data_IF_248760815989
#
_entry.id   IF_248760815989
#
_cell.length_a   1.000
_cell.length_b   1.000
_cell.length_c   1.000
_cell.angle_alpha   90.00
_cell.angle_beta   90.00
_cell.angle_gamma   90.00
#
_symmetry.space_group_name_H-M   'P 1'
#
loop_
_entity.id
_entity.type
_entity.pdbx_description
1 polymer ?
#
# COMPACT_ATOMS: atom_id res chain seq x y z
N UNK A 1 22.63 -0.82 -65.09
CA UNK A 1 22.02 -0.74 -64.05
C UNK A 1 23.07 -1.21 -62.66
N UNK A 2 23.95 -1.11 -62.18
CA UNK A 2 24.88 -1.62 -61.45
C UNK A 2 23.92 -1.47 -59.85
N UNK A 3 23.56 -2.94 -59.41
CA UNK A 3 23.10 -2.51 -57.90
C UNK A 3 24.10 -2.33 -56.51
N UNK A 4 24.00 -1.01 -56.22
CA UNK A 4 25.11 -0.98 -55.26
C UNK A 4 24.53 -1.43 -54.04
N UNK A 5 25.19 -2.71 -53.50
CA UNK A 5 24.63 -3.25 -52.25
C UNK A 5 25.69 -3.08 -51.14
N UNK A 6 25.01 -1.61 -50.49
CA UNK A 6 25.55 -1.35 -49.50
C UNK A 6 25.49 -2.18 -48.41
N UNK A 7 26.46 -2.76 -47.54
CA UNK A 7 26.33 -3.94 -46.26
C UNK A 7 25.81 -3.02 -45.70
N UNK A 8 24.67 -3.44 -44.83
CA UNK A 8 23.88 -2.72 -43.57
C UNK A 8 25.16 -2.99 -42.60
N UNK A 9 25.27 -2.05 -41.51
CA UNK A 9 26.10 -1.95 -40.22
C UNK A 9 26.01 -2.60 -39.73
N UNK A 10 26.55 -3.44 -38.86
CA UNK A 10 26.33 -4.63 -37.92
C UNK A 10 25.65 -4.04 -36.64
N UNK A 11 23.89 -4.34 -36.19
CA UNK A 11 23.60 -3.84 -35.13
C UNK A 11 24.10 -4.01 -34.33
N UNK A 12 24.29 -3.14 -32.90
CA UNK A 12 24.92 -2.25 -31.77
C UNK A 12 24.25 -3.70 -31.15
N UNK A 13 24.77 -4.80 -30.49
CA UNK A 13 24.68 -5.78 -29.53
C UNK A 13 24.70 -5.03 -28.21
N UNK A 14 23.72 -5.01 -27.60
CA UNK A 14 23.65 -4.23 -26.55
C UNK A 14 24.90 -5.22 -25.63
N UNK A 15 25.89 -4.62 -24.73
CA UNK A 15 26.56 -5.80 -23.77
C UNK A 15 26.01 -6.71 -22.92
N UNK A 16 26.88 -8.04 -22.89
CA UNK A 16 26.18 -8.96 -22.06
C UNK A 16 26.41 -8.25 -20.36
N UNK A 17 25.22 -8.16 -19.79
CA UNK A 17 25.45 -7.98 -18.65
C UNK A 17 25.96 -8.73 -17.91
N UNK A 18 27.31 -8.53 -16.60
CA UNK A 18 27.68 -9.94 -15.77
C UNK A 18 26.85 -10.32 -15.36
N UNK A 19 27.03 -10.82 -14.64
CA UNK A 19 26.68 -12.38 -13.20
C UNK A 19 25.96 -11.21 -12.27
N UNK A 20 26.81 -10.21 -11.87
CA UNK A 20 26.79 -9.44 -10.36
C UNK A 20 26.11 -8.23 -11.26
N UNK A 21 26.18 -7.81 -11.92
CA UNK A 21 25.07 -6.58 -12.86
C UNK A 21 23.95 -7.40 -12.70
N UNK A 22 23.81 -7.95 -13.06
CA UNK A 22 22.44 -9.30 -13.13
C UNK A 22 21.87 -9.44 -11.67
N UNK A 23 22.33 -9.89 -11.27
CA UNK A 23 22.02 -10.21 -9.54
C UNK A 23 21.62 -8.88 -8.65
N UNK A 24 22.51 -7.54 -8.95
CA UNK A 24 21.96 -6.51 -8.67
C UNK A 24 20.60 -5.68 -8.84
N UNK A 25 20.72 -5.74 -10.39
CA UNK A 25 19.44 -5.54 -10.80
C UNK A 25 17.91 -5.95 -10.26
N UNK A 26 18.37 -7.67 -10.15
CA UNK A 26 17.00 -8.12 -9.43
C UNK A 26 16.84 -8.06 -8.11
N UNK A 27 17.76 -7.25 -7.22
CA UNK A 27 17.71 -7.11 -6.29
C UNK A 27 16.98 -5.17 -6.01
N UNK A 28 17.56 -4.74 -6.74
CA UNK A 28 16.86 -3.30 -7.42
C UNK A 28 15.28 -3.84 -7.55
N UNK A 29 14.94 -4.53 -8.40
CA UNK A 29 13.64 -4.93 -8.73
C UNK A 29 12.70 -5.52 -7.68
N UNK A 30 13.35 -6.29 -6.78
CA UNK A 30 12.39 -6.65 -6.19
C UNK A 30 12.25 -5.77 -4.51
N UNK A 31 13.22 -4.75 -4.34
CA UNK A 31 12.69 -3.66 -3.86
C UNK A 31 11.52 -2.73 -4.08
N UNK A 32 11.89 -2.36 -6.00
CA UNK A 32 11.00 -1.85 -6.28
C UNK A 32 9.28 -2.71 -6.32
N UNK A 33 9.30 -3.52 -6.33
CA UNK A 33 8.33 -4.34 -6.28
C UNK A 33 7.26 -4.75 -4.68
N UNK A 34 8.41 -4.64 -3.78
CA UNK A 34 7.96 -4.84 -2.63
C UNK A 34 7.24 -3.15 -2.36
N UNK A 35 8.18 -2.00 -2.87
CA UNK A 35 7.73 -0.77 -2.55
C UNK A 35 5.58 -0.92 -3.07
N UNK A 36 5.64 -1.02 -4.39
CA UNK A 36 4.64 -1.34 -5.63
C UNK A 36 3.31 -2.08 -4.76
N UNK A 37 4.00 -2.92 -4.09
CA UNK A 37 2.86 -3.84 -3.40
C UNK A 37 2.64 -3.41 -2.21
N UNK A 38 3.24 -2.71 -1.58
CA UNK A 38 3.15 -1.92 -0.06
C UNK A 38 1.99 -0.80 -0.05
N UNK A 39 2.24 -0.34 -1.25
CA UNK A 39 1.82 0.89 -1.47
C UNK A 39 0.14 0.70 -2.30
N UNK A 40 0.15 -0.43 -2.78
CA UNK A 40 -1.24 -1.11 -3.51
C UNK A 40 -2.20 -1.66 -2.23
N UNK A 41 -1.61 -2.52 -1.60
CA UNK A 41 -2.33 -2.91 -0.03
C UNK A 41 -2.42 -1.54 0.78
N UNK A 42 -1.68 -1.26 0.90
CA UNK A 42 -2.31 0.43 1.48
C UNK A 42 -3.53 1.06 1.07
N UNK A 43 -3.49 1.12 -0.07
CA UNK A 43 -4.61 1.69 -0.75
C UNK A 43 -6.19 1.41 -0.86
N UNK A 44 -5.83 -0.31 -0.99
CA UNK A 44 -7.47 -0.69 -0.62
C UNK A 44 -7.62 -1.01 0.69
N UNK A 45 -6.62 -0.93 1.55
CA UNK A 45 -7.00 -1.03 2.85
C UNK A 45 -7.67 0.09 3.76
N UNK A 46 -7.41 1.62 3.10
CA UNK A 46 -7.31 2.45 4.16
C UNK A 46 -8.81 2.64 2.89
N UNK A 47 -9.18 2.48 1.46
CA UNK A 47 -10.88 2.65 1.33
C UNK A 47 -11.80 1.73 2.15
N UNK A 48 -11.10 0.24 2.53
CA UNK A 48 -11.72 -0.05 3.76
C UNK A 48 -12.65 0.88 4.68
N UNK A 49 -11.19 1.24 5.21
CA UNK A 49 -11.36 1.93 6.07
C UNK A 49 -12.14 3.49 6.80
N UNK A 50 -11.95 4.02 5.57
CA UNK A 50 -13.11 5.01 5.00
C UNK A 50 -14.44 4.39 5.09
N UNK A 51 -14.48 3.25 4.33
CA UNK A 51 -16.08 2.67 4.44
C UNK A 51 -16.70 2.64 5.28
N UNK A 52 -15.62 1.90 6.13
CA UNK A 52 -16.47 1.10 7.56
C UNK A 52 -16.88 2.75 7.95
N UNK A 53 -16.05 3.65 8.20
CA UNK A 53 -16.54 4.88 8.96
C UNK A 53 -17.59 5.79 8.07
N UNK A 54 -17.62 5.72 6.75
CA UNK A 54 -18.35 6.63 6.41
C UNK A 54 -19.76 5.26 6.39
N UNK A 55 -20.00 3.80 6.41
CA UNK A 55 -21.51 3.30 7.13
C UNK A 55 -21.83 3.50 8.50
N UNK A 56 -20.73 3.62 9.56
CA UNK A 56 -20.84 4.06 11.08
C UNK A 56 -22.00 5.29 10.80
N UNK A 57 -21.37 6.25 10.24
CA UNK A 57 -22.03 7.54 10.12
C UNK A 57 -23.34 7.71 9.38
N UNK A 58 -24.26 6.05 8.83
CA UNK A 58 -24.97 6.33 8.02
C UNK A 58 -25.68 5.18 9.31
N UNK A 59 -25.16 4.29 10.00
CA UNK A 59 -26.16 3.63 11.01
C UNK A 59 -26.41 4.48 11.67
N UNK A 60 -25.60 5.27 12.59
CA UNK A 60 -25.94 6.52 13.49
C UNK A 60 -27.00 7.17 13.69
N UNK A 61 -27.33 7.89 11.82
CA UNK A 61 -28.33 8.37 11.21
C UNK A 61 -29.48 7.65 11.41
N UNK A 62 -29.58 6.07 11.31
CA UNK A 62 -30.80 5.43 11.41
C UNK A 62 -31.17 5.05 13.01
N UNK A 63 -30.48 5.66 13.92
CA UNK A 63 -30.71 5.27 15.06
C UNK A 63 -30.12 4.11 15.84
N UNK A 64 -29.16 3.49 14.89
CA UNK A 64 -28.54 2.30 14.98
C UNK A 64 -26.64 2.46 16.23
N UNK A 65 -26.74 3.25 16.82
CA UNK A 65 -25.80 3.83 17.25
C UNK A 65 -24.47 2.66 17.63
N UNK A 66 -25.37 1.57 18.66
CA UNK A 66 -24.54 0.67 18.61
C UNK A 66 -23.53 -0.03 17.44
N UNK A 67 -24.75 -0.52 16.53
CA UNK A 67 -23.63 -0.71 15.17
C UNK A 67 -23.03 -0.18 14.86
N UNK A 68 -23.31 1.54 14.87
CA UNK A 68 -22.39 2.34 14.21
C UNK A 68 -20.48 2.13 15.05
N UNK A 69 -21.09 1.97 16.55
CA UNK A 69 -19.74 2.11 17.20
C UNK A 69 -18.94 0.38 16.99
N UNK A 70 -19.60 -0.42 16.81
CA UNK A 70 -19.12 -1.82 16.51
C UNK A 70 -18.37 -1.93 14.81
N UNK A 71 -19.17 -1.33 14.16
CA UNK A 71 -18.44 -1.03 12.46
C UNK A 71 -17.22 0.11 12.77
N UNK A 72 -17.32 1.33 13.58
CA UNK A 72 -15.94 2.19 14.11
C UNK A 72 -15.01 0.82 14.62
N UNK A 73 -15.53 0.85 15.43
CA UNK A 73 -14.41 -0.59 15.95
C UNK A 73 -13.58 -1.35 14.81
N UNK A 74 -14.62 -2.06 14.42
CA UNK A 74 -14.41 -2.69 12.96
C UNK A 74 -13.00 -2.11 11.97
N UNK A 75 -13.07 -0.64 12.09
CA UNK A 75 -12.16 0.38 10.95
C UNK A 75 -11.10 -0.02 11.89
N UNK A 76 -10.64 -0.16 13.06
CA UNK A 76 -9.40 0.29 14.09
C UNK A 76 -9.23 -1.28 13.81
N UNK A 77 -9.66 -2.26 13.62
CA UNK A 77 -8.45 -3.83 13.27
C UNK A 77 -8.34 -3.74 12.06
N UNK A 78 -9.15 -3.10 10.90
CA UNK A 78 -8.71 -3.10 9.73
C UNK A 78 -7.24 -2.48 9.23
N UNK A 79 -7.62 -1.11 10.01
CA UNK A 79 -6.14 -0.12 10.12
C UNK A 79 -5.01 -0.25 10.98
N UNK A 80 -5.06 -1.59 12.09
CA UNK A 80 -4.47 -2.73 12.98
C UNK A 80 -3.66 -3.49 11.55
N UNK A 81 -4.41 -4.45 10.92
CA UNK A 81 -4.00 -4.93 10.21
C UNK A 81 -3.28 -4.37 8.75
N UNK A 82 -3.83 -3.05 8.34
CA UNK A 82 -3.12 -2.53 7.43
C UNK A 82 -1.36 -1.92 7.90
N UNK A 83 -1.23 -1.59 8.93
CA UNK A 83 -0.11 -1.01 9.89
C UNK A 83 0.85 -1.98 9.37
N UNK A 84 0.14 -3.61 10.39
CA UNK A 84 1.45 -4.80 10.12
C UNK A 84 1.80 -5.16 8.34
N UNK A 85 0.95 -5.43 7.48
CA UNK A 85 0.72 -5.61 5.84
C UNK A 85 1.57 -4.94 5.79
N UNK A 86 1.52 -3.71 5.28
CA UNK A 86 2.39 -2.64 4.55
C UNK A 86 4.36 -3.28 5.56
N UNK A 87 4.67 -2.98 6.46
CA UNK A 87 5.47 -3.77 7.57
C UNK A 87 5.95 -4.44 6.73
N UNK A 88 5.28 -5.82 7.00
CA UNK A 88 5.75 -7.08 6.32
C UNK A 88 6.42 -7.51 5.02
N UNK A 89 5.59 -6.62 4.11
CA UNK A 89 5.89 -6.46 2.76
C UNK A 89 7.23 -5.74 2.55
N UNK A 90 7.27 -4.60 3.33
CA UNK A 90 8.49 -3.88 2.88
C UNK A 90 9.78 -4.52 3.82
N UNK A 91 9.93 -5.74 4.44
CA UNK A 91 10.68 -5.90 5.53
C UNK A 91 11.28 -5.43 6.44
N UNK A 92 10.34 -4.49 7.07
CA UNK A 92 10.76 -3.06 8.14
C UNK A 92 10.56 -3.91 9.07
N UNK A 93 11.28 -3.33 10.18
CA UNK A 93 11.01 -3.87 11.84
C UNK A 93 9.43 -3.25 11.87
N UNK A 94 8.93 -4.11 12.54
CA UNK A 94 7.34 -3.70 12.92
C UNK A 94 7.28 -2.41 14.12
N UNK A 95 8.89 -1.91 14.83
CA UNK A 95 8.94 -1.35 15.81
C UNK A 95 9.22 -0.02 15.78
N UNK A 96 8.48 1.11 15.24
CA UNK A 96 8.69 1.88 15.11
C UNK A 96 7.22 2.74 15.68
N UNK A 97 7.16 2.87 16.76
CA UNK A 97 6.08 3.79 17.53
C UNK A 97 5.13 4.84 16.73
N UNK A 98 5.96 5.20 16.56
CA UNK A 98 5.59 7.00 16.05
C UNK A 98 4.59 6.94 14.56
N UNK A 99 4.54 5.57 14.11
CA UNK A 99 3.22 5.67 12.65
C UNK A 99 2.46 5.11 13.25
N UNK A 100 2.11 4.53 14.80
CA UNK A 100 1.32 3.87 15.01
C UNK A 100 -0.21 4.92 15.14
N UNK A 101 0.41 5.75 16.23
CA UNK A 101 -1.07 6.60 16.04
C UNK A 101 -1.36 7.56 14.54
N UNK A 102 -0.63 8.12 14.25
CA UNK A 102 -0.79 8.64 13.07
C UNK A 102 -1.55 7.96 11.76
N UNK A 103 -1.09 6.38 11.61
CA UNK A 103 -2.17 5.72 10.83
C UNK A 103 -3.83 5.49 12.13
N UNK A 104 -3.69 5.69 13.18
CA UNK A 104 -5.13 5.30 13.84
C UNK A 104 -5.93 6.45 14.12
N UNK A 105 -5.23 7.80 13.95
CA UNK A 105 -5.81 9.40 13.95
C UNK A 105 -7.33 8.91 13.50
N UNK A 106 -7.70 8.79 11.85
CA UNK A 106 -8.92 9.07 11.57
C UNK A 106 -9.92 8.20 12.25
N UNK A 107 -9.54 7.02 12.97
CA UNK A 107 -10.19 6.11 13.42
C UNK A 107 -10.81 6.66 15.08
N UNK A 108 -9.68 7.03 15.64
CA UNK A 108 -9.47 7.95 17.12
C UNK A 108 -10.70 9.29 17.01
N UNK A 109 -10.79 9.79 15.95
CA UNK A 109 -11.28 11.11 15.59
C UNK A 109 -13.03 10.42 15.65
N UNK A 110 -13.15 9.87 14.52
CA UNK A 110 -14.44 8.95 14.00
C UNK A 110 -15.16 8.21 15.56
N UNK A 111 -14.14 7.50 16.62
CA UNK A 111 -14.72 7.27 17.51
C UNK A 111 -15.28 7.99 18.49
N UNK A 112 -13.97 9.64 18.74
CA UNK A 112 -14.15 10.83 19.82
C UNK A 112 -15.61 10.99 19.12
N UNK A 113 -15.68 11.62 18.04
CA UNK A 113 -16.97 12.32 17.55
C UNK A 113 -18.07 11.49 17.78
N UNK A 114 -18.41 10.54 17.60
CA UNK A 114 -19.25 9.04 17.91
C UNK A 114 -19.97 9.45 19.45
N UNK A 115 -19.14 9.12 20.35
CA UNK A 115 -19.08 8.79 21.55
C UNK A 115 -19.41 10.75 22.74
N UNK A 116 -18.96 11.76 21.53
CA UNK A 116 -19.28 13.15 22.25
C UNK A 116 -20.74 13.37 22.13
N UNK A 117 -21.46 13.01 21.42
CA UNK A 117 -23.23 12.80 20.27
C UNK A 117 -23.92 11.76 21.36
#
# INVERSE_FOLDING_TARGET
MTESTTPTPPRPTAPRKTREQREAELAALRKVQRRVAAIGFFAITVHGVLGCIGLAFVLDGQGRHGDAIAITLMSGVIAAITFVGVRLILKRSLWSPMWIPIAAAPTVVALVTLLSR
#
